data_IF_788343398171
#
_entry.id   IF_788343398171
#
_cell.length_a   1.000
_cell.length_b   1.000
_cell.length_c   1.000
_cell.angle_alpha   90.00
_cell.angle_beta   90.00
_cell.angle_gamma   90.00
#
_symmetry.space_group_name_H-M   'P 1'
#
loop_
_entity.id
_entity.type
_entity.pdbx_description
1 polymer ?
#
# COMPACT_ATOMS: atom_id res chain seq x y z
N UNK A 1 -37.06 -74.11 26.80
CA UNK A 1 -37.69 -73.22 25.85
C UNK A 1 -37.33 -71.36 25.80
N UNK A 2 -35.91 -71.24 24.98
CA UNK A 2 -35.59 -70.02 25.72
C UNK A 2 -35.82 -69.15 24.04
N UNK A 3 -37.13 -68.32 24.05
CA UNK A 3 -37.31 -67.13 22.80
C UNK A 3 -35.45 -65.78 22.36
N UNK A 4 -35.16 -66.31 21.40
CA UNK A 4 -34.25 -65.28 21.11
C UNK A 4 -34.81 -63.78 20.42
N UNK A 5 -34.51 -62.92 21.04
CA UNK A 5 -35.46 -61.55 20.58
C UNK A 5 -34.24 -60.93 20.17
N UNK A 6 -34.08 -60.82 18.49
CA UNK A 6 -33.31 -60.15 17.68
C UNK A 6 -33.81 -58.62 17.81
N UNK A 7 -33.17 -57.53 17.71
CA UNK A 7 -32.92 -56.50 17.62
C UNK A 7 -32.15 -56.02 15.95
N UNK A 8 -33.03 -55.36 14.96
CA UNK A 8 -32.65 -54.88 13.89
C UNK A 8 -31.91 -53.52 14.87
N UNK A 9 -30.97 -52.74 15.05
CA UNK A 9 -30.37 -52.08 14.65
C UNK A 9 -30.48 -51.35 13.32
N UNK A 10 -31.32 -50.04 12.95
CA UNK A 10 -31.23 -49.35 11.97
C UNK A 10 -30.34 -48.84 11.75
N UNK A 11 -29.34 -48.25 10.96
CA UNK A 11 -28.30 -47.58 10.67
C UNK A 11 -28.56 -46.28 9.77
N UNK A 12 -29.29 -45.24 10.46
CA UNK A 12 -29.86 -44.11 9.58
C UNK A 12 -28.28 -43.47 9.31
N UNK A 13 -27.98 -43.25 7.92
CA UNK A 13 -27.07 -42.69 7.27
C UNK A 13 -27.59 -41.16 7.04
N UNK A 14 -27.10 -40.66 7.61
CA UNK A 14 -27.28 -38.39 7.94
C UNK A 14 -26.07 -38.72 6.42
N UNK A 15 -26.50 -38.48 5.13
CA UNK A 15 -25.64 -37.72 4.27
C UNK A 15 -25.60 -36.03 4.63
N UNK A 16 -24.56 -35.79 5.29
CA UNK A 16 -24.22 -34.40 5.45
C UNK A 16 -23.87 -33.68 4.47
N UNK A 17 -25.28 -33.24 3.56
CA UNK A 17 -24.89 -32.36 2.31
C UNK A 17 -24.05 -31.02 2.91
N UNK A 18 -22.78 -30.69 2.51
CA UNK A 18 -22.06 -29.91 2.73
C UNK A 18 -22.35 -28.90 1.50
N UNK A 19 -23.98 -27.89 2.34
CA UNK A 19 -23.50 -26.87 1.07
C UNK A 19 -22.71 -25.75 0.78
N UNK A 20 -21.84 -26.04 -0.23
CA UNK A 20 -21.15 -25.20 -0.78
C UNK A 20 -21.84 -23.73 -0.80
N UNK A 21 -21.40 -23.19 -0.02
CA UNK A 21 -22.31 -21.68 0.63
C UNK A 21 -21.51 -20.82 -0.62
N UNK A 22 -22.86 -20.36 -1.20
CA UNK A 22 -22.58 -19.56 -2.59
C UNK A 22 -21.96 -18.43 -1.58
N UNK A 23 -21.08 -17.67 -2.91
CA UNK A 23 -20.17 -16.19 -2.02
C UNK A 23 -21.54 -14.90 -2.18
N UNK A 24 -21.47 -14.40 -1.45
CA UNK A 24 -22.59 -13.60 -1.02
C UNK A 24 -22.17 -12.02 -2.02
N UNK A 25 -22.66 -11.25 -2.18
CA UNK A 25 -22.81 -10.02 -3.03
C UNK A 25 -22.22 -9.22 -1.82
N UNK A 26 -21.37 -8.26 -2.69
CA UNK A 26 -20.19 -7.48 -1.86
C UNK A 26 -20.43 -5.93 -2.15
N UNK A 27 -20.68 -5.35 -1.08
CA UNK A 27 -21.02 -3.83 -1.36
C UNK A 27 -20.00 -2.52 -0.76
N UNK A 28 -19.45 -2.12 -1.54
CA UNK A 28 -18.43 -1.10 -0.78
C UNK A 28 -18.85 0.44 -1.34
N UNK A 29 -19.35 1.83 -0.44
CA UNK A 29 -19.70 2.86 -1.43
C UNK A 29 -21.04 2.52 -1.82
N UNK A 30 -21.34 2.91 -3.06
CA UNK A 30 -22.26 2.58 -4.15
C UNK A 30 -22.06 1.77 -5.19
N UNK A 31 -20.79 1.14 -4.86
CA UNK A 31 -20.28 -0.28 -5.96
C UNK A 31 -20.77 -1.38 -5.02
N UNK A 32 -21.75 -2.36 -5.57
CA UNK A 32 -22.42 -3.71 -5.40
C UNK A 32 -21.74 -4.61 -6.63
N UNK A 33 -21.21 -5.98 -6.23
CA UNK A 33 -20.85 -6.65 -7.12
C UNK A 33 -21.64 -8.22 -6.83
N UNK A 34 -22.41 -8.41 -7.82
CA UNK A 34 -22.37 -10.36 -7.39
C UNK A 34 -21.30 -11.18 -7.49
N UNK A 35 -21.49 -12.32 -6.85
CA UNK A 35 -20.04 -13.35 -7.32
C UNK A 35 -20.43 -13.44 -8.95
N UNK A 36 -18.66 -13.10 -9.19
CA UNK A 36 -18.42 -13.48 -10.54
C UNK A 36 -18.96 -12.23 -11.37
N UNK A 37 -19.22 -11.10 -10.44
CA UNK A 37 -18.96 -9.79 -11.23
C UNK A 37 -18.12 -8.76 -11.05
N UNK A 38 -18.60 -7.51 -11.47
CA UNK A 38 -17.04 -6.28 -11.18
C UNK A 38 -18.65 -5.33 -11.05
N UNK A 39 -18.22 -4.25 -9.97
CA UNK A 39 -19.01 -2.96 -10.28
C UNK A 39 -18.17 -1.62 -9.48
N UNK A 40 -18.52 -0.82 -10.22
CA UNK A 40 -18.03 0.42 -9.86
C UNK A 40 -18.74 1.61 -9.34
N UNK A 41 -18.22 2.43 -8.34
CA UNK A 41 -19.30 3.69 -7.57
C UNK A 41 -18.31 4.21 -6.90
N UNK A 42 -18.82 4.86 -5.88
CA UNK A 42 -18.32 6.12 -5.06
C UNK A 42 -18.21 5.51 -3.76
N UNK A 43 -16.98 5.55 -2.88
CA UNK A 43 -17.62 5.84 -0.95
C UNK A 43 -17.50 7.74 -1.30
N UNK A 44 -18.88 7.43 -0.40
CA UNK A 44 -19.18 9.19 -0.26
C UNK A 44 -18.87 9.54 1.07
N UNK A 45 -18.56 10.83 0.83
CA UNK A 45 -17.72 11.80 2.08
C UNK A 45 -18.98 12.90 2.14
N UNK A 46 -19.34 13.16 3.02
CA UNK A 46 -20.31 14.49 2.99
C UNK A 46 -19.61 15.32 3.48
N UNK A 47 -20.31 16.29 3.23
CA UNK A 47 -19.68 17.62 3.24
C UNK A 47 -19.91 18.20 4.78
N UNK A 48 -18.79 19.12 5.52
CA UNK A 48 -18.83 18.92 7.17
C UNK A 48 -17.70 20.48 6.90
N UNK A 49 -16.85 20.74 7.42
CA UNK A 49 -16.26 21.79 7.89
C UNK A 49 -15.68 21.96 6.54
N UNK A 50 -14.97 21.16 5.33
CA UNK A 50 -14.47 21.03 4.01
C UNK A 50 -15.63 20.85 3.43
N UNK A 51 -15.42 20.77 2.40
CA UNK A 51 -16.55 20.23 1.00
C UNK A 51 -16.62 18.80 0.85
N UNK A 52 -17.81 18.37 0.48
CA UNK A 52 -17.78 16.61 -0.25
C UNK A 52 -16.44 16.42 -0.77
N UNK A 53 -16.59 15.23 -0.54
CA UNK A 53 -15.66 14.16 -1.47
C UNK A 53 -16.27 12.88 -2.19
N UNK A 54 -16.06 12.35 -3.39
CA UNK A 54 -16.34 11.54 -3.80
C UNK A 54 -15.24 10.42 -4.18
N UNK A 55 -14.88 9.08 -3.67
CA UNK A 55 -13.69 8.53 -3.82
C UNK A 55 -13.89 7.22 -4.58
N UNK A 56 -13.57 6.80 -5.91
CA UNK A 56 -14.06 5.89 -6.67
C UNK A 56 -13.68 4.54 -6.13
N UNK A 57 -14.55 3.70 -6.17
CA UNK A 57 -14.08 2.46 -6.08
C UNK A 57 -14.89 1.17 -6.85
N UNK A 58 -14.17 0.32 -7.19
CA UNK A 58 -13.88 -1.05 -8.09
C UNK A 58 -14.15 -2.19 -7.15
N UNK A 59 -15.31 -2.77 -6.92
CA UNK A 59 -15.61 -4.34 -6.13
C UNK A 59 -15.17 -5.60 -7.51
N UNK A 60 -14.78 -6.07 -7.20
CA UNK A 60 -14.37 -7.42 -8.67
C UNK A 60 -14.60 -8.72 -7.58
N UNK A 61 -15.91 -9.07 -7.35
CA UNK A 61 -16.45 -10.07 -6.55
C UNK A 61 -16.12 -11.51 -7.22
N UNK A 62 -14.90 -12.15 -6.85
CA UNK A 62 -15.04 -13.70 -8.07
C UNK A 62 -16.38 -14.36 -7.44
N UNK A 63 -16.15 -15.53 -8.92
CA UNK A 63 -17.12 -16.88 -8.95
C UNK A 63 -17.20 -17.61 -7.69
N UNK A 64 -15.94 -17.86 -7.25
CA UNK A 64 -15.58 -18.72 -5.98
C UNK A 64 -15.33 -18.23 -4.71
N UNK A 65 -15.68 -18.64 -3.81
CA UNK A 65 -15.14 -18.08 -2.14
C UNK A 65 -13.49 -18.36 -1.95
N UNK A 66 -13.24 -16.78 -1.08
CA UNK A 66 -12.11 -16.68 -0.91
C UNK A 66 -11.76 -15.36 0.23
N UNK A 67 -10.83 -14.70 0.10
CA UNK A 67 -10.35 -13.88 0.86
C UNK A 67 -10.63 -12.48 -0.09
N UNK A 68 -10.96 -11.19 1.17
CA UNK A 68 -11.09 -10.09 0.63
C UNK A 68 -9.85 -9.64 0.64
N UNK A 69 -9.08 -8.97 -0.08
CA UNK A 69 -7.93 -8.01 -0.61
C UNK A 69 -8.24 -7.09 -1.37
N UNK A 70 -8.22 -5.65 -0.06
CA UNK A 70 -7.85 -4.35 -0.90
C UNK A 70 -7.04 -4.07 -1.33
N UNK A 71 -7.00 -3.22 -2.26
CA UNK A 71 -5.37 -2.31 -3.04
C UNK A 71 -5.87 -0.79 -2.87
N UNK A 72 -5.51 -0.21 -2.29
CA UNK A 72 -5.29 1.62 -2.15
C UNK A 72 -4.33 2.10 -3.10
N UNK A 73 -4.35 3.12 -3.84
CA UNK A 73 -3.68 3.96 -4.26
C UNK A 73 -4.47 5.32 -4.34
N UNK A 74 -3.30 6.17 -4.59
CA UNK A 74 -3.70 7.92 -4.68
C UNK A 74 -3.63 8.23 -3.30
N UNK A 75 -3.57 7.73 -1.85
CA UNK A 75 -3.37 8.74 -0.35
C UNK A 75 -2.20 10.33 -1.56
N UNK A 76 -1.32 10.15 -2.24
CA UNK A 76 -0.78 11.62 -3.08
C UNK A 76 -0.80 11.17 -4.07
N UNK A 77 -2.20 12.14 -4.62
CA UNK A 77 -2.59 12.11 -5.94
C UNK A 77 -2.07 12.36 -7.08
N UNK A 78 -0.56 12.39 -7.00
CA UNK A 78 0.31 12.86 -7.80
C UNK A 78 1.78 11.71 -8.09
N UNK A 79 1.31 11.01 -7.21
CA UNK A 79 2.06 9.68 -7.34
C UNK A 79 1.49 8.11 -8.43
N UNK A 80 1.53 8.85 -9.90
CA UNK A 80 0.61 7.99 -10.43
C UNK A 80 0.84 7.16 -11.35
N UNK A 81 1.68 6.26 -11.12
CA UNK A 81 2.56 4.88 -11.30
C UNK A 81 1.61 4.36 -10.65
N UNK A 82 1.27 4.16 -9.41
CA UNK A 82 0.28 3.53 -8.73
C UNK A 82 -1.39 3.34 -8.99
N UNK A 83 -1.39 4.82 -9.16
CA UNK A 83 -2.83 4.91 -9.75
C UNK A 83 -3.07 4.51 -10.55
N UNK A 84 -2.63 4.23 -12.25
CA UNK A 84 -2.34 3.99 -13.69
C UNK A 84 -2.71 2.41 -13.41
N UNK A 85 -1.21 1.72 -12.15
CA UNK A 85 -1.24 0.32 -11.92
C UNK A 85 -2.65 -0.61 -11.43
N UNK A 86 -3.09 0.00 -11.00
CA UNK A 86 -4.56 -0.50 -9.81
C UNK A 86 -5.49 -0.37 -10.75
N UNK A 87 -5.96 0.85 -11.88
CA UNK A 87 -6.65 1.06 -13.08
C UNK A 87 -6.53 -0.11 -13.90
N UNK A 88 -5.22 -0.13 -14.50
CA UNK A 88 -4.84 -1.09 -15.38
C UNK A 88 -5.25 -2.76 -14.69
N UNK A 89 -4.84 -3.03 -13.75
CA UNK A 89 -5.15 -4.27 -12.79
C UNK A 89 -6.71 -4.51 -12.74
N UNK A 90 -7.68 -3.46 -12.13
CA UNK A 90 -8.71 -3.24 -12.64
C UNK A 90 -9.45 -3.70 -13.16
N UNK A 91 -8.83 -3.55 -14.95
CA UNK A 91 -9.58 -3.59 -16.00
C UNK A 91 -9.04 -5.20 -16.80
N UNK A 92 -8.38 -5.24 -16.49
CA UNK A 92 -7.75 -6.85 -17.12
C UNK A 92 -8.18 -8.43 -15.92
N UNK A 93 -8.75 -7.94 -14.55
CA UNK A 93 -9.27 -8.78 -13.58
C UNK A 93 -10.30 -9.65 -14.42
N UNK A 94 -10.53 -11.09 -14.71
CA UNK A 94 -11.27 -11.90 -14.50
C UNK A 94 -12.20 -12.38 -12.73
N UNK A 95 -13.72 -11.62 -12.79
CA UNK A 95 -14.08 -11.98 -12.38
C UNK A 95 -14.55 -13.90 -12.38
N UNK A 96 -14.38 -14.63 -13.27
CA UNK A 96 -14.77 -15.74 -13.05
C UNK A 96 -13.67 -16.66 -12.84
N UNK A 97 -12.39 -16.13 -13.15
CA UNK A 97 -11.58 -17.16 -12.53
C UNK A 97 -11.09 -16.55 -11.01
N UNK A 98 -11.52 -15.43 -10.21
CA UNK A 98 -11.06 -15.28 -9.29
C UNK A 98 -11.86 -15.91 -7.95
N UNK A 99 -10.86 -16.62 -6.98
CA UNK A 99 -11.42 -16.68 -5.59
C UNK A 99 -11.15 -15.64 -4.92
N UNK A 100 -12.63 -15.08 -4.00
CA UNK A 100 -12.28 -14.17 -3.59
C UNK A 100 -12.71 -12.96 -3.75
N UNK A 101 -12.53 -11.53 -3.35
CA UNK A 101 -12.89 -9.95 -3.62
C UNK A 101 -11.78 -9.69 -3.87
N UNK A 102 -11.86 -8.78 -4.71
CA UNK A 102 -10.94 -7.52 -4.86
C UNK A 102 -12.05 -6.27 -4.35
N UNK A 103 -10.99 -5.38 -3.35
CA UNK A 103 -12.09 -3.91 -3.32
C UNK A 103 -10.51 -2.92 -3.68
N UNK A 104 -11.10 -2.28 -4.66
CA UNK A 104 -9.78 -1.82 -5.15
C UNK A 104 -10.57 0.08 -5.31
N UNK A 105 -9.61 1.06 -4.26
CA UNK A 105 -9.58 2.10 -4.56
C UNK A 105 -8.28 2.74 -5.23
N UNK A 106 -8.85 3.10 -6.42
CA UNK A 106 -7.47 3.65 -7.62
C UNK A 106 -6.63 4.85 -6.85
N UNK A 107 -7.63 5.70 -6.63
CA UNK A 107 -7.48 7.25 -6.35
C UNK A 107 -8.06 7.76 -4.91
N UNK A 108 -7.27 7.35 -3.91
CA UNK A 108 -8.17 8.40 -2.94
C UNK A 108 -8.17 9.57 -2.58
N UNK A 109 -6.75 10.37 -3.35
CA UNK A 109 -6.82 11.71 -2.69
C UNK A 109 -7.19 12.75 -4.27
N UNK A 110 -9.00 12.61 -4.65
CA UNK A 110 -8.89 12.83 -6.10
C UNK A 110 -8.61 14.93 -5.88
N UNK A 111 -8.72 15.42 -5.27
CA UNK A 111 -8.28 16.86 -4.80
C UNK A 111 -6.67 16.83 -5.37
N UNK A 112 -6.21 16.63 -4.20
CA UNK A 112 -4.28 16.01 -4.95
C UNK A 112 -4.47 15.86 -6.27
N UNK A 113 -4.91 14.97 -7.11
CA UNK A 113 -4.94 14.56 -8.53
C UNK A 113 -5.07 15.36 -9.28
N UNK A 114 -6.21 15.99 -9.15
CA UNK A 114 -7.43 16.94 -9.96
C UNK A 114 -6.02 18.34 -10.14
N UNK A 115 -5.31 18.77 -8.74
CA UNK A 115 -4.91 20.28 -8.58
C UNK A 115 -3.65 19.75 -8.88
N UNK A 116 -2.70 18.76 -9.34
CA UNK A 116 -1.59 18.13 -8.99
C UNK A 116 -0.58 18.85 -7.39
N UNK A 117 -1.29 18.76 -6.85
CA UNK A 117 -0.15 18.86 -5.29
C UNK A 117 0.09 17.64 -4.69
N UNK A 118 1.41 17.90 -4.48
CA UNK A 118 1.86 16.75 -4.35
C UNK A 118 2.01 16.40 -2.66
N UNK A 119 1.95 15.55 -2.38
CA UNK A 119 1.89 15.05 -0.91
C UNK A 119 0.67 15.26 -0.07
N UNK A 120 0.04 16.37 -0.30
CA UNK A 120 -1.04 16.69 0.60
C UNK A 120 -2.53 16.96 -0.44
N UNK A 121 -3.59 16.97 0.65
CA UNK A 121 -4.78 17.14 0.54
C UNK A 121 -4.83 18.54 0.23
N UNK A 122 -5.22 19.44 -1.17
CA UNK A 122 -5.21 21.05 -1.25
C UNK A 122 -6.17 21.68 -0.61
N UNK A 123 -7.39 20.91 0.07
CA UNK A 123 -8.57 21.27 0.50
C UNK A 123 -8.09 21.71 1.78
N UNK A 124 -7.79 21.05 2.53
CA UNK A 124 -7.40 21.18 4.14
C UNK A 124 -6.29 21.56 4.39
N UNK A 125 -4.83 20.95 3.63
CA UNK A 125 -3.12 20.93 3.73
C UNK A 125 -2.75 19.88 4.26
N UNK A 126 -3.64 18.70 4.86
CA UNK A 126 -3.07 17.50 5.52
C UNK A 126 -2.92 16.39 4.70
N UNK A 127 -1.67 15.73 5.23
CA UNK A 127 -1.39 14.33 4.54
C UNK A 127 -2.27 13.08 4.92
N UNK A 128 -3.17 12.61 3.43
CA UNK A 128 -3.86 11.22 3.78
C UNK A 128 -3.76 10.49 4.33
N UNK A 129 -1.98 10.11 3.98
CA UNK A 129 -1.86 8.58 4.69
C UNK A 129 -1.06 8.98 6.07
N UNK A 130 -1.53 9.84 7.21
CA UNK A 130 -0.76 10.04 8.41
C UNK A 130 -2.07 10.13 8.98
N UNK A 131 -3.62 10.02 8.89
CA UNK A 131 -4.22 10.29 9.75
C UNK A 131 -5.66 9.24 10.02
N UNK A 132 -4.88 8.21 9.40
CA UNK A 132 -6.11 6.87 10.35
C UNK A 132 -5.94 6.71 11.73
N UNK A 133 -7.16 6.27 11.96
CA UNK A 133 -8.21 5.90 11.49
C UNK A 133 -9.43 7.17 10.81
N UNK A 134 -9.04 8.60 11.47
CA UNK A 134 -9.72 9.83 10.92
C UNK A 134 -10.88 9.68 11.87
N UNK A 135 -11.31 10.58 11.32
CA UNK A 135 -12.64 11.24 12.16
C UNK A 135 -14.01 11.80 11.30
N UNK A 136 -15.16 11.23 11.85
CA UNK A 136 -16.57 11.39 11.24
C UNK A 136 -17.06 13.24 10.92
N UNK A 137 -16.29 13.90 11.93
CA UNK A 137 -16.99 15.08 11.68
C UNK A 137 -15.45 16.05 12.10
N UNK A 138 -14.31 15.28 11.29
CA UNK A 138 -13.13 16.18 10.85
C UNK A 138 -13.24 16.85 9.51
N UNK A 139 -11.69 17.25 9.25
CA UNK A 139 -11.64 17.95 8.03
C UNK A 139 -11.59 16.95 7.02
N UNK A 140 -11.91 17.53 5.32
CA UNK A 140 -12.04 16.48 4.45
C UNK A 140 -11.27 15.20 4.52
N UNK A 141 -9.91 15.63 4.78
CA UNK A 141 -8.71 14.00 4.69
C UNK A 141 -9.30 13.42 6.23
N UNK A 142 -9.65 13.75 6.83
CA UNK A 142 -10.07 13.05 8.55
C UNK A 142 -11.44 12.02 8.12
N UNK A 143 -12.21 12.53 7.17
CA UNK A 143 -13.61 12.29 7.11
C UNK A 143 -13.53 10.96 6.12
N UNK A 144 -12.31 11.11 5.21
CA UNK A 144 -12.18 10.45 3.83
C UNK A 144 -11.23 9.00 4.65
N UNK A 145 -10.33 9.42 5.49
CA UNK A 145 -9.30 8.39 6.35
C UNK A 145 -10.61 7.55 7.07
N UNK A 146 -11.59 7.98 7.64
CA UNK A 146 -12.36 7.54 8.53
C UNK A 146 -13.59 6.67 7.54
N UNK A 147 -13.79 7.08 6.23
CA UNK A 147 -14.76 6.37 5.37
C UNK A 147 -13.81 5.27 4.71
N UNK A 148 -12.50 5.40 5.05
CA UNK A 148 -11.88 3.97 4.22
C UNK A 148 -11.57 3.24 5.51
N UNK A 149 -11.66 3.33 6.40
CA UNK A 149 -10.88 2.73 7.56
C UNK A 149 -12.47 1.67 8.00
N UNK A 150 -13.55 2.37 7.51
CA UNK A 150 -15.02 1.84 8.01
C UNK A 150 -15.30 0.82 6.57
N UNK A 151 -15.32 1.03 5.39
CA UNK A 151 -15.51 0.85 4.18
C UNK A 151 -14.35 -0.05 3.46
N UNK A 152 -13.38 -0.56 3.91
CA UNK A 152 -12.53 -0.74 3.06
C UNK A 152 -11.35 -1.71 3.92
N UNK A 153 -10.91 -1.11 5.23
CA UNK A 153 -9.86 -1.75 6.04
C UNK A 153 -11.01 -2.31 7.17
N UNK A 154 -12.00 -2.27 7.33
CA UNK A 154 -12.54 -3.50 8.50
C UNK A 154 -13.05 -4.40 7.34
N UNK A 155 -13.48 -4.16 6.08
CA UNK A 155 -14.11 -5.13 5.21
C UNK A 155 -12.86 -5.95 4.60
N UNK A 156 -11.77 -5.49 4.16
CA UNK A 156 -10.56 -6.68 4.07
C UNK A 156 -10.05 -8.20 5.30
N UNK A 157 -9.58 -9.12 4.45
CA UNK A 157 -8.53 -9.84 5.25
C UNK A 157 -7.35 -9.40 4.91
N UNK A 158 -6.83 -9.28 3.98
CA UNK A 158 -5.59 -8.29 3.64
C UNK A 158 -5.70 -7.03 3.14
N UNK A 159 -4.53 -6.07 2.88
CA UNK A 159 -4.23 -4.61 1.97
C UNK A 159 -3.11 -4.75 1.59
N UNK A 160 -2.95 -3.86 0.75
CA UNK A 160 -1.63 -3.38 -0.16
C UNK A 160 -2.26 -2.09 -0.32
N UNK A 161 -1.07 -1.32 0.05
CA UNK A 161 -1.22 0.07 0.12
C UNK A 161 -0.40 0.76 -0.86
N UNK A 162 -0.56 1.17 -2.12
CA UNK A 162 0.48 1.67 -3.14
C UNK A 162 0.61 3.39 -3.19
N UNK A 163 2.03 3.37 -3.45
CA UNK A 163 2.58 4.76 -3.43
C UNK A 163 3.91 4.35 -4.97
N UNK A 164 4.12 5.95 -4.94
CA UNK A 164 5.18 5.72 -6.05
C UNK A 164 5.94 7.63 -5.94
N UNK A 165 6.92 7.92 -7.23
CA UNK A 165 7.87 8.85 -7.00
C UNK A 165 6.48 9.89 -7.12
N UNK A 166 6.27 10.93 -6.21
CA UNK A 166 5.88 12.11 -6.59
C UNK A 166 6.34 13.08 -7.22
N UNK A 167 5.91 14.37 -7.90
CA UNK A 167 6.27 15.20 -8.48
C UNK A 167 7.93 15.24 -8.47
N UNK A 168 8.26 15.27 -7.38
CA UNK A 168 9.61 15.57 -6.91
C UNK A 168 10.98 14.31 -6.15
N UNK A 169 10.06 12.91 -6.40
CA UNK A 169 11.11 12.00 -6.21
C UNK A 169 11.28 11.28 -7.12
N UNK A 170 12.51 10.96 -6.76
CA UNK A 170 13.12 9.74 -7.60
C UNK A 170 13.12 8.93 -6.74
N UNK A 171 12.77 7.45 -7.08
CA UNK A 171 12.61 6.33 -5.87
C UNK A 171 13.21 5.21 -7.03
N UNK A 172 13.81 3.99 -6.58
CA UNK A 172 14.30 3.11 -6.71
C UNK A 172 12.94 1.65 -6.30
N UNK A 173 11.99 0.90 -7.24
CA UNK A 173 10.82 0.86 -6.35
C UNK A 173 11.37 -0.46 -5.13
N UNK A 174 10.71 -0.43 -3.92
CA UNK A 174 10.82 -1.18 -2.71
C UNK A 174 9.30 -1.30 -2.11
N UNK A 175 9.34 -1.98 -1.24
CA UNK A 175 8.31 -2.71 -0.22
C UNK A 175 8.56 -2.19 1.22
N UNK A 176 7.76 -1.82 1.84
CA UNK A 176 7.30 -1.82 3.47
C UNK A 176 7.01 -3.35 3.86
N UNK A 177 7.46 -3.76 4.78
CA UNK A 177 7.31 -4.79 5.95
C UNK A 177 7.32 -4.43 7.08
N UNK A 178 6.04 -4.95 8.17
CA UNK A 178 6.30 -4.76 9.52
C UNK A 178 6.40 -5.24 10.36
N UNK A 179 7.29 -5.63 10.91
CA UNK A 179 7.61 -6.45 12.67
C UNK A 179 6.51 -5.56 13.82
N UNK A 180 5.37 -6.57 13.50
CA UNK A 180 4.41 -5.95 14.64
C UNK A 180 4.25 -6.49 16.38
N UNK A 181 5.26 -7.62 16.47
CA UNK A 181 5.29 -8.55 17.45
C UNK A 181 4.29 -9.46 17.13
N UNK A 182 3.16 -10.04 16.32
CA UNK A 182 2.11 -11.11 16.24
C UNK A 182 2.53 -11.95 14.69
N UNK A 183 2.87 -13.05 15.54
CA UNK A 183 3.14 -13.97 14.65
C UNK A 183 2.41 -13.95 13.17
N UNK A 184 1.39 -14.50 13.47
CA UNK A 184 0.65 -14.41 12.38
C UNK A 184 0.13 -12.83 11.47
N UNK A 185 0.32 -12.20 11.89
CA UNK A 185 0.81 -10.87 10.89
C UNK A 185 1.64 -10.85 10.08
N UNK A 186 2.77 -11.08 11.02
CA UNK A 186 4.36 -10.49 10.71
C UNK A 186 4.32 -12.01 9.69
N UNK A 187 4.44 -13.01 10.05
CA UNK A 187 4.62 -13.86 8.71
C UNK A 187 3.84 -14.38 7.23
N UNK A 188 2.20 -13.63 7.43
CA UNK A 188 1.42 -13.41 6.43
C UNK A 188 1.99 -12.74 5.69
N UNK A 189 2.46 -10.91 6.40
CA UNK A 189 2.43 -9.79 5.58
C UNK A 189 4.19 -10.10 5.05
N UNK A 190 5.05 -10.72 5.23
CA UNK A 190 6.36 -11.37 5.08
C UNK A 190 5.80 -12.21 3.92
N UNK A 191 5.40 -13.09 3.94
CA UNK A 191 4.78 -14.12 2.70
C UNK A 191 4.21 -13.05 1.39
N UNK A 192 3.46 -12.13 1.74
CA UNK A 192 3.00 -11.11 0.41
C UNK A 192 4.17 -10.39 0.31
N UNK A 193 4.60 -9.56 0.90
CA UNK A 193 6.30 -8.59 0.45
C UNK A 193 7.09 -9.74 -0.47
N UNK A 194 6.87 -11.02 0.13
CA UNK A 194 8.43 -11.65 -0.47
C UNK A 194 7.73 -11.76 -2.00
N UNK A 195 5.78 -12.55 -2.49
CA UNK A 195 5.57 -12.52 -3.30
C UNK A 195 5.69 -11.51 -4.29
N UNK A 196 5.30 -10.35 -3.85
CA UNK A 196 5.58 -8.87 -4.65
C UNK A 196 6.44 -9.05 -5.40
N UNK A 197 7.30 -8.84 -4.92
CA UNK A 197 8.58 -9.63 -5.82
C UNK A 197 9.70 -8.12 -6.07
N UNK A 198 9.48 -6.99 -5.00
CA UNK A 198 10.29 -6.30 -5.07
C UNK A 198 11.50 -7.25 -4.22
N UNK A 199 12.80 -6.44 -4.98
CA UNK A 199 13.74 -7.09 -4.05
C UNK A 199 14.32 -5.96 -2.97
N UNK A 200 13.95 -4.67 -2.67
CA UNK A 200 14.13 -4.16 -1.45
C UNK A 200 13.35 -4.08 -0.64
N UNK A 201 13.29 -4.58 0.62
CA UNK A 201 12.19 -4.50 1.64
C UNK A 201 12.91 -3.81 3.15
N UNK A 202 11.82 -2.67 3.13
CA UNK A 202 12.35 -1.54 4.61
C UNK A 202 11.43 -2.03 5.27
N UNK A 203 12.13 -2.39 6.68
CA UNK A 203 11.25 -2.91 8.05
C UNK A 203 10.99 -2.03 8.97
N UNK A 204 9.58 -2.19 8.72
CA UNK A 204 9.07 -1.48 9.70
C UNK A 204 8.48 -1.55 11.48
N UNK A 205 9.10 -0.80 12.16
CA UNK A 205 8.81 -1.49 13.40
C UNK A 205 7.93 -0.74 14.16
N UNK A 206 6.48 -1.85 14.31
CA UNK A 206 5.30 -1.51 14.65
C UNK A 206 4.60 -2.38 15.86
N UNK A 207 5.51 -2.37 17.04
CA UNK A 207 5.30 -3.41 18.15
C UNK A 207 4.29 -2.77 19.01
N UNK A 208 3.82 -3.56 19.84
CA UNK A 208 2.48 -2.68 20.47
C UNK A 208 3.57 -1.54 21.84
N UNK A 209 5.02 -2.65 22.44
CA UNK A 209 5.61 -1.42 22.97
C UNK A 209 6.21 -0.11 22.58
N UNK A 210 6.25 -0.29 21.15
CA UNK A 210 6.69 1.42 20.51
C UNK A 210 5.33 2.37 20.61
N UNK A 211 6.30 3.23 20.95
CA UNK A 211 5.07 4.69 21.13
C UNK A 211 3.99 4.34 19.90
N UNK A 212 2.76 4.88 20.02
CA UNK A 212 2.32 4.92 18.96
C UNK A 212 2.58 6.40 17.98
N UNK A 213 2.48 6.43 17.00
CA UNK A 213 2.78 7.64 16.17
C UNK A 213 1.60 8.73 16.46
N UNK A 214 1.62 9.54 16.39
CA UNK A 214 0.37 11.41 16.30
C UNK A 214 0.24 10.72 15.13
N UNK A 215 0.82 10.16 14.05
CA UNK A 215 0.58 10.07 12.61
C UNK A 215 0.21 8.75 12.34
N UNK A 216 -0.60 7.82 11.73
CA UNK A 216 -0.81 6.30 11.64
C UNK A 216 -1.46 6.27 9.62
N UNK A 217 -0.99 5.69 9.27
CA UNK A 217 -0.92 5.11 7.61
C UNK A 217 -1.84 4.09 7.74
N UNK A 218 -2.77 4.14 6.66
CA UNK A 218 -3.61 3.46 6.05
C UNK A 218 -2.52 2.05 6.56
N UNK A 219 -1.85 1.52 6.15
CA UNK A 219 -0.99 -0.15 6.61
C UNK A 219 -1.05 -0.32 8.14
N UNK A 220 -0.36 0.55 8.98
CA UNK A 220 -0.56 0.39 10.14
C UNK A 220 -2.17 0.23 11.09
N UNK A 221 -3.09 1.22 10.35
CA UNK A 221 -4.72 1.21 10.81
C UNK A 221 -4.74 -0.47 10.61
N UNK A 222 -4.76 -0.87 9.58
CA UNK A 222 -5.01 -2.40 8.96
C UNK A 222 -4.11 -3.58 10.10
N UNK A 223 -2.90 -3.02 10.08
CA UNK A 223 -2.43 -3.92 11.63
C UNK A 223 -3.32 -3.66 12.98
N UNK A 224 -3.26 -2.54 13.76
CA UNK A 224 -4.11 -2.15 14.44
C UNK A 224 -5.48 -3.29 14.56
N UNK A 225 -6.04 -3.39 13.00
CA UNK A 225 -7.21 -3.92 13.35
C UNK A 225 -6.80 -5.68 12.71
N UNK A 226 -5.18 -5.93 12.78
CA UNK A 226 -5.49 -7.57 12.79
C UNK A 226 -5.52 -7.83 11.17
N UNK A 227 -5.12 -7.22 10.51
CA UNK A 227 -5.11 -7.54 8.90
C UNK A 227 -3.70 -7.49 8.64
N UNK A 228 -2.78 -8.65 7.99
CA UNK A 228 -2.10 -8.44 7.17
C UNK A 228 -1.47 -7.17 6.10
N UNK A 229 -0.96 -6.46 6.18
CA UNK A 229 -0.50 -5.46 5.23
C UNK A 229 0.84 -5.27 4.89
N UNK A 230 1.19 -4.90 3.79
CA UNK A 230 2.26 -4.35 3.38
C UNK A 230 2.05 -2.61 2.20
N UNK A 231 3.34 -1.96 1.95
CA UNK A 231 2.95 -1.09 1.58
C UNK A 231 4.11 -0.97 0.24
N UNK A 232 3.36 -0.65 -0.99
CA UNK A 232 4.39 -0.72 -2.24
C UNK A 232 5.30 0.51 -2.84
N UNK A 233 6.12 0.88 -3.32
CA UNK A 233 6.91 2.04 -3.56
C UNK A 233 6.96 1.70 -5.28
N UNK A 234 6.65 2.64 -6.47
CA UNK A 234 7.13 2.66 -7.91
C UNK A 234 6.60 3.86 -8.54
N UNK A 235 7.88 4.39 -8.82
CA UNK A 235 7.42 5.51 -9.56
C UNK A 235 8.80 6.85 -10.01
N UNK A 236 8.81 7.19 -11.05
CA UNK A 236 9.74 8.76 -10.31
C UNK A 236 9.53 9.97 -10.96
N UNK A 237 9.28 10.85 -10.62
CA UNK A 237 8.67 12.41 -10.52
C UNK A 237 7.38 12.52 -11.26
N UNK A 238 6.26 11.79 -10.62
CA UNK A 238 5.45 11.69 -11.14
C UNK A 238 4.49 10.73 -12.85
N UNK A 239 5.71 10.38 -12.95
CA UNK A 239 5.50 9.81 -14.22
C UNK A 239 4.89 8.47 -14.19
N UNK A 240 4.14 8.11 -15.28
CA UNK A 240 3.59 6.49 -15.81
C UNK A 240 4.50 5.57 -16.35
N UNK A 241 6.28 5.64 -16.54
CA UNK A 241 6.82 4.48 -17.37
C UNK A 241 6.11 3.22 -16.92
N UNK A 242 6.58 2.06 -18.27
CA UNK A 242 5.61 1.15 -18.34
C UNK A 242 6.20 0.18 -16.93
N UNK A 243 8.07 -0.25 -16.93
CA UNK A 243 8.25 -0.37 -15.66
C UNK A 243 7.95 -0.60 -14.19
N UNK A 244 7.20 0.67 -14.17
CA UNK A 244 6.80 1.18 -12.76
C UNK A 244 5.81 0.57 -12.01
N UNK A 245 4.62 0.80 -13.68
CA UNK A 245 3.41 0.47 -13.60
C UNK A 245 3.38 -1.29 -13.72
N UNK A 246 4.01 -1.67 -14.71
CA UNK A 246 4.33 -3.22 -14.30
C UNK A 246 4.88 -4.04 -13.48
N UNK A 247 5.82 -3.77 -12.62
CA UNK A 247 6.41 -3.86 -11.86
C UNK A 247 4.96 -4.19 -10.52
N UNK A 248 4.67 -3.04 -10.48
CA UNK A 248 3.26 -2.49 -9.02
C UNK A 248 1.94 -3.97 -9.78
N UNK A 249 1.26 -3.92 -11.11
CA UNK A 249 0.88 -5.13 -11.51
C UNK A 249 0.89 -6.29 -11.21
N UNK A 250 2.06 -7.02 -11.74
CA UNK A 250 2.87 -8.35 -11.54
C UNK A 250 2.92 -8.48 -10.38
N UNK A 251 3.29 -7.61 -9.42
CA UNK A 251 3.32 -7.81 -7.94
C UNK A 251 2.62 -8.38 -7.59
N UNK A 252 1.12 -7.59 -7.52
CA UNK A 252 -0.05 -7.97 -7.38
C UNK A 252 -0.64 -9.11 -7.90
N UNK A 253 -0.64 -9.36 -8.82
CA UNK A 253 -1.23 -10.78 -9.56
C UNK A 253 -0.41 -11.75 -8.56
N UNK A 254 0.94 -11.61 -8.17
CA UNK A 254 1.94 -12.16 -7.39
C UNK A 254 1.25 -12.95 -6.24
N UNK A 255 0.77 -11.81 -5.59
CA UNK A 255 0.27 -11.98 -4.22
C UNK A 255 -1.17 -12.10 -4.43
N UNK A 256 -1.43 -12.02 -5.35
CA UNK A 256 -2.96 -12.61 -5.46
C UNK A 256 -2.99 -14.32 -5.72
N UNK A 257 -1.62 -14.81 -6.33
CA UNK A 257 -1.54 -16.25 -6.56
C UNK A 257 -1.13 -16.79 -4.88
N UNK A 258 -0.50 -15.94 -4.18
CA UNK A 258 0.54 -16.55 -3.44
C UNK A 258 -0.79 -16.34 -2.28
N UNK A 259 -1.95 -16.02 -2.43
CA UNK A 259 -3.45 -15.74 -1.11
C UNK A 259 -4.00 -16.48 -1.59
N UNK A 260 -3.87 -17.60 -2.54
CA UNK A 260 -4.51 -18.34 -3.46
C UNK A 260 -6.11 -17.67 -3.88
N UNK A 261 -5.54 -16.68 -4.36
CA UNK A 261 -7.03 -15.98 -5.20
C UNK A 261 -7.04 -16.35 -6.39
N UNK A 262 -5.99 -16.62 -7.05
CA UNK A 262 -5.91 -16.79 -8.60
C UNK A 262 -5.15 -18.19 -8.55
N UNK A 263 -5.02 -18.68 -9.97
CA UNK A 263 -3.87 -20.12 -9.70
C UNK A 263 -2.63 -20.25 -10.23
N UNK A 264 -2.04 -20.35 -9.96
CA UNK A 264 -0.63 -20.69 -10.83
C UNK A 264 0.36 -20.52 -9.35
N UNK A 265 1.68 -20.22 -9.86
CA UNK A 265 3.06 -19.94 -8.63
C UNK A 265 3.57 -19.23 -8.89
N UNK A 266 4.12 -19.21 -7.61
CA UNK A 266 4.57 -17.92 -7.47
C UNK A 266 6.32 -18.38 -7.09
N UNK A 267 7.18 -17.80 -7.69
CA UNK A 267 8.55 -17.73 -6.85
C UNK A 267 8.81 -16.47 -6.42
N UNK A 268 9.15 -16.40 -5.12
CA UNK A 268 9.45 -15.24 -4.39
C UNK A 268 10.44 -14.37 -4.03
N UNK A 269 10.54 -13.34 -4.19
CA UNK A 269 12.19 -12.78 -3.77
C UNK A 269 13.07 -13.80 -2.65
N UNK A 270 14.02 -14.77 -3.38
CA UNK A 270 14.92 -15.52 -2.34
C UNK A 270 15.81 -14.62 -1.78
N UNK A 271 16.44 -13.57 -2.30
CA UNK A 271 17.19 -12.91 -1.43
C UNK A 271 16.81 -11.01 -1.17
N UNK A 272 16.00 -10.90 -0.62
CA UNK A 272 16.08 -9.70 -0.57
C UNK A 272 17.13 -8.53 0.30
N UNK A 273 16.65 -7.47 -0.38
CA UNK A 273 17.94 -6.88 0.61
C UNK A 273 16.86 -5.66 1.62
N UNK A 274 17.47 -6.41 3.19
CA UNK A 274 16.64 -5.97 4.13
C UNK A 274 16.87 -4.49 4.39
N UNK A 275 16.09 -3.54 4.76
CA UNK A 275 16.49 -2.30 5.21
C UNK A 275 15.85 -2.30 6.88
N UNK A 276 16.71 -2.46 7.51
CA UNK A 276 16.24 -1.95 8.45
C UNK A 276 16.10 -0.72 9.47
N UNK A 277 16.54 0.07 8.91
CA UNK A 277 16.13 1.66 9.09
C UNK A 277 16.38 2.91 8.12
N UNK A 278 15.85 4.02 7.80
CA UNK A 278 16.76 4.80 6.88
C UNK A 278 16.70 6.07 7.51
N UNK A 279 17.82 6.66 7.16
CA UNK A 279 18.19 8.21 7.94
C UNK A 279 17.40 9.07 6.90
N UNK A 280 17.15 10.22 6.87
CA UNK A 280 16.48 11.01 6.10
C UNK A 280 17.53 12.57 5.97
N UNK A 281 18.02 12.43 4.95
CA UNK A 281 18.73 13.76 4.90
C UNK A 281 17.30 14.98 4.12
N UNK A 282 17.10 16.52 5.02
CA UNK A 282 16.72 17.36 4.79
C UNK A 282 17.45 18.44 4.49
N UNK A 283 16.87 19.47 3.72
CA UNK A 283 17.41 20.61 3.59
C UNK A 283 17.36 21.23 4.83
N UNK A 284 18.69 22.24 4.58
CA UNK A 284 18.73 23.49 6.10
C UNK A 284 18.58 24.92 5.48
N UNK A 285 18.45 24.81 3.94
CA UNK A 285 18.02 26.17 3.23
C UNK A 285 17.50 25.95 2.01
N UNK A 286 16.93 27.13 2.07
CA UNK A 286 16.15 27.03 0.16
C UNK A 286 17.62 27.41 -0.85
N UNK A 287 17.37 26.72 -1.67
CA UNK A 287 18.12 26.85 -3.10
C UNK A 287 17.89 25.93 -4.39
N UNK A 288 19.03 25.73 -4.99
CA UNK A 288 18.65 25.29 -6.49
C UNK A 288 19.47 23.30 -6.21
N UNK A 289 19.28 22.25 -6.05
CA UNK A 289 19.64 20.88 -5.46
C UNK A 289 20.49 20.29 -6.66
N UNK A 290 21.79 20.00 -6.31
CA UNK A 290 22.18 19.10 -7.70
C UNK A 290 22.36 17.57 -7.26
N UNK A 291 21.92 16.48 -7.43
CA UNK A 291 22.25 15.20 -6.85
C UNK A 291 23.57 14.76 -7.40
N UNK A 292 24.41 13.59 -6.72
CA UNK A 292 25.66 13.68 -7.51
C UNK A 292 25.28 11.98 -7.78
N UNK A 293 24.27 11.27 -7.11
CA UNK A 293 24.09 9.96 -6.98
C UNK A 293 22.38 9.70 -7.38
N UNK A 294 22.50 8.60 -7.45
CA UNK A 294 21.08 8.11 -8.47
C UNK A 294 20.60 7.25 -7.03
N UNK A 295 19.12 6.87 -7.09
CA UNK A 295 18.69 5.35 -6.33
C UNK A 295 19.28 4.32 -6.57
N UNK A 296 19.84 3.47 -5.57
CA UNK A 296 20.31 2.06 -5.73
C UNK A 296 21.85 2.56 -5.03
N UNK A 297 22.49 3.49 -5.35
CA UNK A 297 23.52 4.00 -5.51
C UNK A 297 24.11 3.84 -4.00
N UNK A 298 24.93 2.61 -3.53
CA UNK A 298 25.64 2.04 -2.36
C UNK A 298 26.26 3.81 -1.76
N UNK A 299 26.70 4.59 -0.52
CA UNK A 299 26.92 5.85 0.19
C UNK A 299 27.93 5.33 1.45
N UNK A 300 28.81 5.94 1.50
CA UNK A 300 29.59 5.51 3.21
C UNK A 300 29.12 6.69 3.58
N UNK A 301 28.85 6.89 5.22
CA UNK A 301 28.77 7.73 5.75
C UNK A 301 30.07 9.27 5.68
N UNK A 302 28.95 10.58 5.52
CA UNK A 302 30.71 11.49 5.14
C UNK A 302 30.13 11.48 3.53
N UNK A 303 30.16 10.61 2.98
CA UNK A 303 29.99 10.67 1.17
C UNK A 303 29.30 11.76 0.82
N UNK A 304 29.55 12.58 -0.27
CA UNK A 304 28.83 13.71 -0.79
C UNK A 304 28.28 13.10 -1.68
N UNK A 305 26.50 13.19 -1.36
CA UNK A 305 25.78 13.15 -2.54
C UNK A 305 25.22 13.77 -3.35
N UNK A 306 25.26 15.22 -2.91
CA UNK A 306 24.64 16.36 -3.71
C UNK A 306 25.39 17.81 -3.74
N UNK A 307 24.76 18.55 -3.70
CA UNK A 307 25.54 20.13 -3.44
C UNK A 307 24.05 20.81 -3.84
N UNK A 308 24.24 22.06 -2.64
CA UNK A 308 23.02 22.96 -3.20
C UNK A 308 24.02 24.47 -3.95
N UNK A 309 23.47 25.27 -4.73
CA UNK A 309 23.19 26.64 -4.67
C UNK A 309 22.73 27.80 -4.58
N UNK A 310 22.80 28.76 -4.31
CA UNK A 310 21.95 29.85 -4.33
C UNK A 310 21.09 29.95 -5.23
N UNK A 311 20.29 31.24 -5.49
CA UNK A 311 19.64 31.55 -6.60
C UNK A 311 20.92 32.07 -7.79
N UNK A 312 22.22 32.28 -7.46
CA UNK A 312 23.11 33.05 -8.25
C UNK A 312 23.70 32.15 -8.71
N UNK A 313 23.77 30.87 -8.63
CA UNK A 313 24.86 29.30 -8.99
C UNK A 313 26.01 29.65 -7.95
N UNK A 314 26.20 29.89 -7.10
CA UNK A 314 27.03 30.03 -5.82
C UNK A 314 27.03 28.82 -4.86
N UNK A 315 27.99 28.18 -4.43
CA UNK A 315 27.71 26.86 -4.29
C UNK A 315 27.48 27.37 -2.61
N UNK A 316 26.58 26.43 -1.68
CA UNK A 316 26.33 27.02 -0.31
C UNK A 316 26.51 25.97 0.55
N UNK A 317 26.01 24.75 0.11
CA UNK A 317 26.02 23.94 0.95
C UNK A 317 26.66 22.22 0.15
N UNK A 318 27.01 21.42 0.87
CA UNK A 318 27.89 20.31 0.26
C UNK A 318 26.51 19.17 0.97
N UNK A 319 26.16 18.30 0.15
CA UNK A 319 24.73 17.41 1.02
C UNK A 319 25.66 15.99 1.17
N UNK A 320 25.77 15.29 2.43
CA UNK A 320 26.19 14.34 2.83
C UNK A 320 25.62 13.24 3.54
N UNK A 321 26.09 12.05 3.09
CA UNK A 321 25.03 10.98 3.67
C UNK A 321 25.04 10.76 5.05
N UNK A 322 24.66 10.96 5.93
CA UNK A 322 24.58 10.80 7.16
C UNK A 322 24.98 9.01 8.31
N UNK A 323 24.21 8.44 7.63
CA UNK A 323 25.07 6.74 7.35
C UNK A 323 25.65 6.03 6.13
N UNK A 324 26.47 4.90 5.99
CA UNK A 324 26.60 4.07 5.06
C UNK A 324 25.49 3.24 4.88
N UNK A 325 25.09 3.17 3.44
CA UNK A 325 23.89 2.18 2.86
C UNK A 325 23.58 2.38 1.66
N UNK A 326 22.22 2.35 1.37
CA UNK A 326 21.88 2.23 -0.21
C UNK A 326 21.29 3.42 -0.32
N UNK A 327 21.22 4.29 -1.21
CA UNK A 327 19.96 5.49 -1.64
C UNK A 327 18.67 4.53 -2.19
N UNK A 328 17.43 5.42 -1.39
CA UNK A 328 15.99 4.32 -1.56
C UNK A 328 15.55 5.71 -2.25
N UNK A 329 15.86 6.45 -1.62
CA UNK A 329 15.40 8.63 -2.32
C UNK A 329 16.11 9.27 -2.63
N UNK A 330 16.18 9.68 -3.94
CA UNK A 330 17.05 11.29 -3.68
C UNK A 330 15.94 12.35 -4.31
N UNK A 331 16.03 13.60 -4.22
CA UNK A 331 15.06 14.97 -5.17
C UNK A 331 15.31 14.62 -6.46
N UNK A 332 13.91 14.73 -7.20
CA UNK A 332 13.99 14.45 -8.78
C UNK A 332 14.09 16.08 -9.42
N UNK A 333 13.64 16.92 -8.72
CA UNK A 333 13.80 18.66 -9.30
C UNK A 333 14.47 19.40 -8.34
N UNK A 334 15.26 20.58 -9.22
CA UNK A 334 16.30 20.96 -8.17
C UNK A 334 15.88 22.26 -7.22
N UNK A 335 14.84 22.36 -7.51
CA UNK A 335 13.51 23.12 -6.33
C UNK A 335 14.28 22.53 -4.91
N UNK A 336 14.84 22.88 -4.04
CA UNK A 336 14.61 22.90 -2.64
C UNK A 336 14.41 24.21 -1.73
N UNK A 337 13.60 23.77 -0.54
CA UNK A 337 13.32 24.31 0.08
C UNK A 337 13.70 24.09 1.72
N UNK A 338 14.09 25.10 2.46
CA UNK A 338 14.32 24.78 3.92
C UNK A 338 13.04 23.53 4.38
N UNK A 339 13.80 22.31 4.97
CA UNK A 339 13.02 21.33 5.70
C UNK A 339 12.70 20.47 4.88
N UNK A 340 12.73 20.29 3.51
CA UNK A 340 12.42 19.31 2.16
C UNK A 340 13.22 18.27 2.03
N UNK A 341 12.57 17.08 1.81
CA UNK A 341 13.63 15.89 1.66
C UNK A 341 14.55 15.86 0.42
N UNK A 342 15.75 15.62 0.61
CA UNK A 342 16.65 15.44 -0.16
C UNK A 342 17.01 14.34 -0.18
N UNK A 343 17.02 13.37 0.38
CA UNK A 343 17.26 11.77 0.35
C UNK A 343 16.86 10.78 1.46
N UNK A 344 16.91 9.90 1.24
CA UNK A 344 16.31 8.42 1.90
C UNK A 344 17.57 7.70 2.06
N UNK A 345 18.57 7.34 2.85
CA UNK A 345 20.12 6.32 2.86
C UNK A 345 19.07 4.91 3.97
N UNK A 346 18.81 4.29 3.12
CA UNK A 346 18.71 2.87 4.10
C UNK A 346 19.79 2.10 4.27
N UNK A 347 20.39 1.48 5.38
CA UNK A 347 21.06 0.80 6.38
C UNK A 347 20.44 -0.45 5.49
N UNK A 348 21.58 -1.41 5.34
CA UNK A 348 21.45 -2.67 5.52
C UNK A 348 21.31 -3.69 6.67
N UNK A 349 20.41 -4.64 6.52
CA UNK A 349 20.78 -5.58 7.43
C UNK A 349 20.63 -6.75 6.73
N UNK A 350 21.30 -8.43 7.15
CA UNK A 350 21.25 -9.44 7.38
C UNK A 350 19.96 -10.11 7.16
N UNK A 351 19.08 -9.79 8.25
CA UNK A 351 17.80 -10.43 8.39
C UNK A 351 16.94 -9.21 9.01
N UNK A 352 15.39 -9.66 8.55
CA UNK A 352 14.54 -8.80 9.24
C UNK A 352 14.32 -9.27 10.69
#
# INVERSE_FOLDING_TARGET
>A
MRRVVRILQSIVLVLGLCGAGRAADVAVGTATARPGERATGYIRVPAGVDPAADIPVIVINGAKPGPVLALVAGAHGTEYASIVALEKLAQSADPSGLSGTLIVVPLLNVASFLQKVPHLNPVDGKNMNRLYPGKPDGTQTERVSWAITRQVVEKCDYLIDYHGGDLDENLRPYSYWADTGNDRLDTTSRGMVLAFGLDRIIIQRNRPSDPVPSATTITRQAQISGKPSIAVEAGYAGTTKAEDVDALVRGTLNVMRHLKMLPGVVTPVEHPLWIGRYSVVTSDRDGIFYPLVVPEAYVKQGMKIGYLTDFFGEKVWDVTAPVSGVVLYIGAVPSMKKGDNIAYIGEIVDTP
#
